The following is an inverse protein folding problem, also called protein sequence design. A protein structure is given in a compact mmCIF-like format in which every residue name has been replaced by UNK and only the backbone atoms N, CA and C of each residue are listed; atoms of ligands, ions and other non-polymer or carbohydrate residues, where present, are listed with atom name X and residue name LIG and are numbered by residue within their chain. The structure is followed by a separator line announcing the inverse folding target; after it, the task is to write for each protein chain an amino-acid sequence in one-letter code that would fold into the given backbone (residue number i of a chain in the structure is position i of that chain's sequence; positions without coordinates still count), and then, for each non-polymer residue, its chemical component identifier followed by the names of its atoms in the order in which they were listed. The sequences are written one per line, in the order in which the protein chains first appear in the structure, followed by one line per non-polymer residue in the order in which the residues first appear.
data_IF_163631668928
#
_entry.id   IF_163631668928
#
_cell.length_a   1.000
_cell.length_b   1.000
_cell.length_c   1.000
_cell.angle_alpha   90.00
_cell.angle_beta   90.00
_cell.angle_gamma   90.00
#
_symmetry.space_group_name_H-M   'P 1'
#
loop_
_entity.id
_entity.type
_entity.pdbx_description
1 polymer ?
#
# COMPACT_ATOMS: atom_id res chain seq x y z
N UNK A 1 61.12 -20.31 -16.35
CA UNK A 1 60.52 -21.23 -16.55
C UNK A 1 59.02 -20.06 -16.50
N UNK A 2 58.06 -20.40 -16.89
CA UNK A 2 56.71 -19.42 -17.12
C UNK A 2 56.15 -19.28 -16.40
N UNK A 3 55.61 -18.17 -16.73
CA UNK A 3 54.11 -17.22 -15.03
C UNK A 3 52.60 -18.05 -15.95
N UNK A 4 52.01 -18.33 -15.45
CA UNK A 4 50.34 -19.09 -15.85
C UNK A 4 49.98 -18.38 -15.22
N UNK A 5 49.59 -16.86 -15.85
CA UNK A 5 47.80 -16.15 -15.70
C UNK A 5 47.15 -16.85 -16.29
N UNK A 6 46.12 -17.06 -14.92
CA UNK A 6 44.56 -17.58 -15.53
C UNK A 6 43.72 -15.78 -15.35
N UNK A 7 43.90 -15.60 -16.17
CA UNK A 7 42.31 -14.43 -16.78
C UNK A 7 41.24 -15.27 -16.72
N UNK A 8 40.48 -14.48 -15.19
CA UNK A 8 38.69 -15.26 -15.17
C UNK A 8 38.30 -14.00 -15.92
N UNK A 9 37.58 -14.22 -17.50
CA UNK A 9 36.49 -13.19 -17.99
C UNK A 9 35.56 -13.30 -17.20
N UNK A 10 34.87 -12.41 -16.49
CA UNK A 10 33.29 -12.25 -16.24
C UNK A 10 32.98 -12.20 -17.47
N UNK A 11 32.04 -12.81 -18.16
CA UNK A 11 31.38 -12.13 -19.04
C UNK A 11 30.25 -12.00 -18.20
N UNK A 12 29.59 -11.16 -18.05
CA UNK A 12 28.56 -10.65 -17.48
C UNK A 12 27.54 -10.80 -19.03
N UNK A 13 26.45 -11.90 -18.61
CA UNK A 13 25.61 -11.91 -19.72
C UNK A 13 24.54 -11.25 -19.19
N UNK A 14 24.26 -9.79 -20.12
CA UNK A 14 22.80 -9.03 -20.20
C UNK A 14 22.59 -9.86 -20.89
N UNK A 15 21.59 -10.88 -20.84
CA UNK A 15 20.74 -11.55 -21.51
C UNK A 15 19.53 -10.10 -22.46
N UNK A 16 19.91 -10.14 -23.48
CA UNK A 16 18.91 -9.45 -24.28
C UNK A 16 17.43 -10.13 -24.45
N UNK A 17 16.43 -8.97 -23.65
CA UNK A 17 14.90 -9.55 -23.39
C UNK A 17 14.84 -10.27 -24.88
N UNK A 18 13.89 -11.32 -25.27
CA UNK A 18 13.27 -11.70 -25.95
C UNK A 18 11.97 -10.82 -26.92
N UNK A 19 11.71 -10.70 -27.99
CA UNK A 19 10.52 -9.64 -28.00
C UNK A 19 9.24 -9.99 -27.48
N UNK A 20 9.06 -11.19 -27.04
CA UNK A 20 7.62 -11.55 -26.42
C UNK A 20 7.70 -11.45 -25.08
N UNK A 21 9.00 -10.98 -24.54
CA UNK A 21 9.25 -10.54 -22.74
C UNK A 21 9.03 -9.01 -23.20
N UNK A 22 9.45 -8.34 -23.92
CA UNK A 22 9.26 -6.88 -24.16
C UNK A 22 7.93 -6.47 -24.45
N UNK A 23 6.87 -7.64 -25.43
CA UNK A 23 5.99 -7.61 -25.27
C UNK A 23 4.65 -7.64 -23.95
N UNK A 24 5.42 -8.71 -23.53
CA UNK A 24 4.64 -8.70 -22.06
C UNK A 24 4.66 -7.28 -20.87
N UNK A 25 5.45 -6.80 -21.24
CA UNK A 25 6.10 -5.74 -19.97
C UNK A 25 5.69 -4.49 -20.48
N UNK A 26 5.36 -4.05 -22.11
CA UNK A 26 4.54 -2.85 -22.90
C UNK A 26 3.46 -2.96 -22.70
N UNK A 27 2.46 -4.80 -22.39
CA UNK A 27 1.49 -4.24 -22.02
C UNK A 27 0.97 -4.17 -20.51
N UNK A 28 2.12 -4.79 -19.56
CA UNK A 28 1.73 -4.69 -18.18
C UNK A 28 2.15 -3.65 -18.38
N UNK A 29 2.96 -2.50 -18.41
CA UNK A 29 3.07 -0.86 -18.34
C UNK A 29 1.71 -0.41 -18.90
N UNK A 30 1.17 -0.67 -19.93
CA UNK A 30 -0.46 -0.35 -20.45
C UNK A 30 -1.65 -0.26 -19.64
N UNK A 31 -1.43 -1.32 -18.82
CA UNK A 31 -2.17 -1.55 -17.88
C UNK A 31 -2.18 -1.18 -16.47
N UNK A 32 -1.06 -0.77 -15.88
CA UNK A 32 -0.75 -0.06 -15.00
C UNK A 32 -1.08 1.24 -15.09
N UNK A 33 -0.98 2.00 -16.33
CA UNK A 33 -1.04 3.28 -16.59
C UNK A 33 -2.73 3.24 -17.00
N UNK A 34 -3.63 2.61 -17.07
CA UNK A 34 -4.94 2.63 -17.35
C UNK A 34 -5.26 2.28 -16.35
N UNK A 35 -5.18 1.76 -15.16
CA UNK A 35 -5.93 1.58 -14.15
C UNK A 35 -5.43 2.31 -13.10
N UNK A 36 -4.17 3.44 -13.12
CA UNK A 36 -4.14 4.64 -12.12
C UNK A 36 -4.19 5.13 -12.50
N UNK A 37 -4.50 6.06 -13.91
CA UNK A 37 -5.49 7.04 -14.34
C UNK A 37 -6.76 7.55 -14.27
N UNK A 38 -7.42 5.99 -13.19
CA UNK A 38 -8.50 6.22 -12.95
C UNK A 38 -8.56 6.63 -11.20
N UNK A 39 -7.59 6.63 -10.94
CA UNK A 39 -6.77 7.62 -9.38
C UNK A 39 -6.59 8.61 -9.22
N UNK A 40 -7.64 9.64 -8.31
CA UNK A 40 -7.06 10.97 -8.12
C UNK A 40 -5.95 11.24 -7.72
N UNK A 41 -6.13 10.68 -6.23
CA UNK A 41 -4.59 10.87 -5.74
C UNK A 41 -4.23 9.30 -4.75
N UNK A 42 -2.74 9.56 -4.83
CA UNK A 42 -2.15 8.12 -4.41
C UNK A 42 -1.20 9.07 -3.16
N UNK A 43 -1.10 8.31 -2.12
CA UNK A 43 -0.48 8.37 -1.38
C UNK A 43 0.38 7.47 -0.53
N UNK A 44 1.52 7.18 -0.69
CA UNK A 44 2.52 5.76 -0.43
C UNK A 44 2.91 6.66 0.87
N UNK A 45 2.64 5.63 1.90
CA UNK A 45 3.01 5.50 3.65
C UNK A 45 4.02 4.70 3.50
N UNK A 46 4.91 5.74 4.15
CA UNK A 46 6.75 4.43 4.06
C UNK A 46 7.09 4.66 5.56
N UNK A 47 8.31 3.71 5.57
CA UNK A 47 8.93 4.30 7.00
C UNK A 47 10.44 3.58 6.74
N UNK A 48 10.99 4.24 7.51
CA UNK A 48 12.52 3.77 7.60
C UNK A 48 12.90 2.66 8.18
N UNK A 49 12.30 1.92 9.10
CA UNK A 49 12.53 0.40 9.75
C UNK A 49 10.71 -0.02 10.10
N UNK A 50 10.72 -1.66 10.08
CA UNK A 50 9.81 -2.33 10.53
C UNK A 50 9.31 -1.67 11.94
N UNK A 51 8.09 -1.96 12.52
CA UNK A 51 7.47 -2.01 14.01
C UNK A 51 7.03 -0.44 14.32
N UNK A 52 7.54 0.44 13.44
CA UNK A 52 6.96 1.57 13.75
C UNK A 52 5.06 1.80 13.56
N UNK A 53 4.57 1.18 13.05
CA UNK A 53 3.20 1.04 12.79
C UNK A 53 2.60 1.81 12.02
N UNK A 54 3.76 1.76 10.70
CA UNK A 54 2.87 1.58 9.28
C UNK A 54 2.18 1.90 8.60
N UNK A 55 1.60 0.57 8.62
CA UNK A 55 0.46 -0.11 8.02
C UNK A 55 -0.98 -0.33 9.05
N UNK A 56 -0.25 0.39 10.28
CA UNK A 56 -1.64 0.72 11.32
C UNK A 56 -1.76 2.31 10.81
N UNK A 57 -0.97 2.81 10.53
CA UNK A 57 -1.63 4.47 9.98
C UNK A 57 -1.87 4.25 8.35
N UNK A 58 -1.51 3.72 7.83
CA UNK A 58 -2.09 3.69 6.33
C UNK A 58 -3.35 2.97 6.31
N UNK A 59 -3.82 1.88 6.98
CA UNK A 59 -5.17 1.25 7.15
C UNK A 59 -6.10 2.41 7.68
N UNK A 60 -5.46 2.95 8.80
CA UNK A 60 -6.39 4.17 9.10
C UNK A 60 -6.45 5.60 8.53
N UNK A 61 -5.80 5.68 7.83
CA UNK A 61 -5.85 7.25 6.95
C UNK A 61 -7.28 6.86 6.05
N UNK A 62 -6.85 5.35 5.47
CA UNK A 62 -7.48 5.28 4.33
C UNK A 62 -9.11 4.49 4.84
N UNK A 63 -8.98 4.24 5.89
CA UNK A 63 -10.78 3.97 6.49
C UNK A 63 -11.11 5.87 6.80
N UNK A 64 -9.91 6.40 7.29
CA UNK A 64 -10.95 7.82 7.55
C UNK A 64 -11.22 8.68 6.19
N UNK A 65 -10.62 8.16 5.03
CA UNK A 65 -11.54 8.68 3.91
C UNK A 65 -12.28 8.45 3.32
N UNK A 66 -12.44 6.56 3.28
CA UNK A 66 -13.53 6.38 3.08
C UNK A 66 -14.86 6.79 4.32
N UNK A 67 -14.60 7.11 5.39
CA UNK A 67 -15.74 6.96 6.10
C UNK A 67 -16.34 8.99 6.06
N UNK A 68 -15.07 9.65 5.47
CA UNK A 68 -15.53 10.73 4.93
C UNK A 68 -16.13 10.93 3.37
N UNK A 69 -16.57 9.50 3.07
CA UNK A 69 -17.31 9.66 1.85
C UNK A 69 -16.74 9.57 0.71
N UNK A 70 -14.79 9.48 0.43
CA UNK A 70 -13.99 9.65 -0.76
C UNK A 70 -13.93 8.05 -1.30
N UNK A 71 -14.15 7.21 -2.29
CA UNK A 71 -14.15 6.21 -2.98
C UNK A 71 -12.51 6.00 -2.68
N UNK A 72 -12.15 5.01 -1.62
CA UNK A 72 -11.16 4.72 -1.03
C UNK A 72 -10.16 3.63 -1.68
N UNK A 73 -9.55 3.02 -1.87
CA UNK A 73 -8.41 1.91 -1.74
C UNK A 73 -7.32 1.60 -1.14
N UNK A 74 -6.47 1.03 -0.10
CA UNK A 74 -5.71 0.48 -0.22
C UNK A 74 -4.85 -0.45 -0.45
N UNK A 75 -3.66 -0.52 -0.76
CA UNK A 75 -2.54 -1.46 -1.43
C UNK A 75 -2.00 -1.99 -0.14
N UNK A 76 -1.69 -2.86 0.47
CA UNK A 76 -0.57 -3.54 1.00
C UNK A 76 0.28 -4.08 -0.33
N UNK A 77 1.55 -3.63 0.02
CA UNK A 77 2.80 -4.26 -0.87
C UNK A 77 3.28 -4.55 0.09
N UNK A 78 3.76 -4.41 1.12
CA UNK A 78 4.65 -5.71 2.19
C UNK A 78 4.62 -7.33 2.15
N UNK A 79 5.71 -7.52 1.20
CA UNK A 79 5.80 -9.03 1.16
C UNK A 79 6.58 -9.68 2.27
N UNK A 80 6.37 -8.99 3.07
CA UNK A 80 6.97 -9.96 4.16
C UNK A 80 6.32 -10.12 5.64
N UNK A 81 5.15 -9.05 5.62
CA UNK A 81 4.40 -8.83 6.85
C UNK A 81 2.79 -8.72 6.39
N UNK A 82 2.48 -8.90 5.51
CA UNK A 82 1.42 -8.25 4.60
C UNK A 82 0.05 -8.30 5.66
N UNK A 83 -0.20 -7.28 6.12
CA UNK A 83 -1.23 -7.35 7.83
C UNK A 83 -1.87 -6.62 7.63
N UNK A 84 -2.50 -5.72 6.35
CA UNK A 84 -3.53 -4.70 5.97
C UNK A 84 -4.96 -5.58 6.11
N UNK A 85 -5.13 -6.40 5.75
CA UNK A 85 -6.18 -7.63 5.60
C UNK A 85 -6.97 -8.02 7.20
N UNK A 86 -5.79 -8.15 7.72
CA UNK A 86 -6.24 -8.94 9.37
C UNK A 86 -6.34 -7.55 10.08
N UNK A 87 -6.08 -6.14 10.02
CA UNK A 87 -6.36 -5.22 10.56
C UNK A 87 -7.90 -4.77 10.11
N UNK A 88 -8.13 -5.01 8.85
CA UNK A 88 -9.61 -4.84 8.40
C UNK A 88 -10.51 -5.80 8.53
N UNK A 89 -9.99 -6.87 9.54
CA UNK A 89 -10.69 -7.79 9.46
C UNK A 89 -11.11 -8.71 8.49
N UNK A 90 -10.10 -8.78 7.02
CA UNK A 90 -10.69 -9.71 6.02
C UNK A 90 -9.97 -10.48 6.30
N UNK A 91 -10.01 -12.12 6.99
CA UNK A 91 -9.35 -13.28 6.77
C UNK A 91 -9.59 -14.09 5.80
N UNK A 92 -9.07 -14.08 4.78
CA UNK A 92 -9.68 -14.80 3.28
C UNK A 92 -8.58 -16.22 2.85
N UNK A 93 -8.76 -16.63 2.72
CA UNK A 93 -7.98 -18.21 2.17
C UNK A 93 -7.80 -18.44 0.85
N UNK A 94 -6.78 -18.52 0.31
CA UNK A 94 -6.72 -18.40 -1.42
C UNK A 94 -7.70 -18.99 -2.20
N UNK A 95 -8.42 -20.24 -1.63
CA UNK A 95 -10.12 -20.13 -2.48
C UNK A 95 -10.88 -19.73 -2.22
N UNK A 96 -11.02 -18.98 -1.22
CA UNK A 96 -11.98 -18.29 -0.59
C UNK A 96 -11.65 -16.66 -1.61
N UNK A 97 -10.77 -16.67 -1.68
CA UNK A 97 -10.59 -15.32 -2.41
C UNK A 97 -10.57 -15.75 -4.17
N UNK A 98 -10.22 -16.45 -4.64
CA UNK A 98 -10.02 -16.93 -6.11
C UNK A 98 -12.13 -17.20 -5.97
N UNK A 99 -12.39 -17.61 -5.33
CA UNK A 99 -13.85 -17.88 -5.42
C UNK A 99 -14.75 -16.37 -5.50
N UNK A 100 -14.15 -15.18 -5.23
CA UNK A 100 -14.52 -13.97 -4.89
C UNK A 100 -13.97 -13.02 -6.28
N UNK A 101 -12.75 -13.80 -6.60
CA UNK A 101 -12.11 -13.03 -7.87
C UNK A 101 -13.59 -13.94 -9.15
N UNK A 102 -14.01 -14.65 -8.78
CA UNK A 102 -15.17 -15.53 -9.53
C UNK A 102 -16.64 -14.64 -9.63
N UNK A 103 -16.86 -14.33 -8.35
CA UNK A 103 -18.06 -14.05 -8.21
C UNK A 103 -18.28 -12.50 -8.64
N UNK A 104 -17.30 -11.84 -8.40
CA UNK A 104 -16.74 -10.58 -9.19
C UNK A 104 -17.24 -10.14 -10.22
N UNK A 105 -16.29 -11.37 -11.12
CA UNK A 105 -16.19 -10.97 -12.71
C UNK A 105 -17.90 -11.26 -13.22
N UNK A 106 -18.32 -12.43 -12.73
CA UNK A 106 -19.78 -12.90 -12.56
C UNK A 106 -20.65 -11.73 -12.64
N UNK A 107 -20.74 -10.97 -11.69
CA UNK A 107 -21.56 -9.72 -11.20
C UNK A 107 -21.49 -8.61 -12.15
N UNK A 108 -20.33 -8.32 -12.50
CA UNK A 108 -19.58 -7.66 -13.60
C UNK A 108 -20.07 -7.91 -15.07
N UNK A 109 -20.31 -9.33 -15.21
CA UNK A 109 -20.42 -9.27 -16.82
C UNK A 109 -21.63 -9.66 -16.85
N UNK A 110 -22.63 -9.88 -15.72
CA UNK A 110 -24.11 -9.79 -15.53
C UNK A 110 -25.08 -8.53 -15.68
N UNK A 111 -24.19 -7.44 -15.45
CA UNK A 111 -24.39 -5.91 -15.35
C UNK A 111 -24.64 -5.55 -16.77
N UNK A 112 -23.72 -5.98 -17.63
CA UNK A 112 -23.45 -5.30 -18.08
C UNK A 112 -24.03 -6.09 -20.20
N UNK A 113 -24.83 -7.42 -19.59
CA UNK A 113 -24.80 -8.45 -20.30
C UNK A 113 -26.67 -8.10 -20.68
N UNK A 114 -26.47 -7.62 -22.13
CA UNK A 114 -28.19 -7.87 -22.43
C UNK A 114 -28.44 -9.12 -22.83
N UNK A 115 -29.15 -9.62 -22.10
CA UNK A 115 -30.35 -10.64 -22.33
C UNK A 115 -31.17 -11.07 -22.97
N UNK A 116 -31.53 -9.75 -24.12
CA UNK A 116 -32.27 -10.03 -24.90
C UNK A 116 -32.02 -10.37 -26.50
N UNK A 117 -30.68 -10.36 -26.17
CA UNK A 117 -29.83 -10.76 -27.33
C UNK A 117 -29.64 -12.60 -27.51
N UNK A 118 -29.40 -12.58 -28.99
CA UNK A 118 -29.59 -13.95 -28.99
C UNK A 118 -28.61 -14.74 -28.36
N UNK A 119 -27.96 -16.47 -27.85
CA UNK A 119 -27.20 -16.63 -27.04
C UNK A 119 -26.33 -16.63 -27.73
N UNK A 120 -25.99 -16.63 -29.08
CA UNK A 120 -24.76 -16.68 -29.56
C UNK A 120 -23.72 -15.47 -29.32
N UNK A 121 -24.29 -14.64 -29.76
CA UNK A 121 -24.49 -12.58 -29.11
C UNK A 121 -23.89 -12.93 -27.84
N UNK A 122 -24.45 -13.07 -26.80
CA UNK A 122 -24.23 -13.20 -25.19
C UNK A 122 -23.01 -13.89 -24.98
N UNK A 123 -22.74 -14.74 -26.06
CA UNK A 123 -21.70 -15.62 -25.44
C UNK A 123 -20.19 -15.18 -26.04
N UNK A 124 -20.38 -14.47 -27.07
CA UNK A 124 -19.37 -13.76 -27.83
C UNK A 124 -19.14 -12.84 -26.99
N UNK A 125 -20.53 -11.97 -26.28
CA UNK A 125 -19.55 -10.60 -25.46
C UNK A 125 -19.20 -11.33 -23.99
N UNK A 126 -19.70 -12.53 -23.14
CA UNK A 126 -18.77 -13.31 -22.01
C UNK A 126 -17.71 -13.42 -22.32
N UNK A 127 -17.14 -13.66 -23.93
CA UNK A 127 -15.95 -14.49 -24.19
C UNK A 127 -15.16 -13.12 -24.39
N UNK A 128 -15.59 -12.11 -25.18
CA UNK A 128 -14.74 -10.75 -24.82
C UNK A 128 -14.43 -9.98 -23.62
N UNK A 129 -15.48 -9.54 -22.67
CA UNK A 129 -15.16 -9.83 -21.37
C UNK A 129 -14.54 -10.53 -20.68
N UNK A 130 -13.78 -11.98 -20.52
CA UNK A 130 -12.90 -12.57 -20.11
C UNK A 130 -11.67 -12.28 -20.96
N UNK A 131 -11.57 -11.74 -22.17
CA UNK A 131 -10.57 -11.39 -22.60
C UNK A 131 -10.04 -10.03 -21.87
N UNK A 132 -10.75 -9.25 -21.88
CA UNK A 132 -10.81 -7.80 -21.05
C UNK A 132 -9.96 -7.48 -19.44
N UNK A 133 -10.52 -8.90 -18.80
CA UNK A 133 -10.44 -9.13 -17.40
C UNK A 133 -9.31 -10.05 -17.24
N UNK A 134 -7.96 -10.77 -18.12
CA UNK A 134 -7.90 -12.16 -18.29
C UNK A 134 -6.57 -11.71 -17.03
N UNK A 135 -6.42 -10.53 -16.74
CA UNK A 135 -4.82 -10.33 -16.20
C UNK A 135 -5.51 -9.10 -15.00
N UNK A 136 -7.01 -9.19 -14.66
CA UNK A 136 -7.67 -8.57 -13.86
C UNK A 136 -7.40 -8.77 -12.72
N UNK A 137 -7.08 -8.40 -11.44
CA UNK A 137 -7.40 -8.85 -10.37
C UNK A 137 -8.35 -7.82 -9.11
N UNK A 138 -9.50 -8.29 -9.21
CA UNK A 138 -10.47 -7.32 -8.19
C UNK A 138 -10.38 -7.19 -6.61
N UNK A 139 -10.41 -5.78 -6.23
CA UNK A 139 -10.11 -5.49 -4.65
C UNK A 139 -11.28 -6.26 -3.99
N UNK A 140 -10.63 -6.54 -2.78
CA UNK A 140 -11.41 -7.06 -1.64
C UNK A 140 -12.34 -6.01 -1.37
N UNK A 141 -13.36 -6.28 -1.10
CA UNK A 141 -14.69 -4.24 -0.38
C UNK A 141 -14.86 -4.92 0.96
N UNK A 142 -14.65 -3.66 1.92
CA UNK A 142 -14.95 -4.37 3.50
C UNK A 142 -16.71 -3.64 3.12
N UNK A 143 -17.19 -3.73 4.51
CA UNK A 143 -18.61 -3.55 4.54
C UNK A 143 -18.75 -1.57 4.52
N UNK A 144 -17.27 -0.92 4.79
CA UNK A 144 -17.78 0.36 4.09
C UNK A 144 -17.71 0.55 3.12
N UNK A 145 -17.20 -0.37 2.51
CA UNK A 145 -16.60 -0.06 0.95
C UNK A 145 -15.31 0.45 0.41
N UNK A 146 -14.40 0.38 1.61
CA UNK A 146 -13.55 0.35 1.45
C UNK A 146 -12.47 -0.64 0.52
N UNK A 147 -12.14 -0.43 -0.93
CA UNK A 147 -11.40 -1.66 -1.65
C UNK A 147 -10.18 -2.07 -0.94
N UNK A 148 -9.33 -3.15 -0.98
CA UNK A 148 -8.49 -3.39 -0.73
C UNK A 148 -7.50 -4.81 -1.31
N UNK A 149 -6.40 -4.53 -1.16
CA UNK A 149 -5.79 -5.56 -2.33
C UNK A 149 -4.52 -5.39 -1.62
N UNK A 150 -3.85 -7.40 -1.48
CA UNK A 150 -3.16 -7.27 -0.74
C UNK A 150 -1.91 -8.30 -1.05
N UNK A 151 -0.92 -8.18 -0.82
CA UNK A 151 0.06 -9.62 -1.16
C UNK A 151 -0.37 -10.70 -0.19
N UNK A 152 -0.74 -10.68 0.66
CA UNK A 152 -1.81 -11.75 1.36
C UNK A 152 -2.47 -12.97 0.62
N UNK A 153 -3.29 -11.72 0.09
CA UNK A 153 -4.19 -12.47 -1.18
C UNK A 153 -3.86 -13.77 -1.73
N UNK A 154 -2.81 -13.43 -2.61
CA UNK A 154 -1.80 -13.70 -3.61
C UNK A 154 -0.69 -15.10 -3.23
N UNK A 155 -0.76 -15.55 -1.26
CA UNK A 155 0.10 -16.07 -1.14
C UNK A 155 -0.84 -17.49 -0.27
N UNK A 156 -0.03 -18.03 -0.72
CA UNK A 156 -0.89 -20.00 -0.21
C UNK A 156 -1.07 -20.38 1.10
N UNK A 157 -0.25 -19.79 1.75
CA UNK A 157 -0.13 -19.61 3.22
C UNK A 157 0.84 -18.75 4.03
N UNK A 158 0.44 -17.86 4.91
CA UNK A 158 0.92 -17.62 6.04
C UNK A 158 2.07 -18.10 6.60
N UNK A 159 2.08 -19.02 7.06
CA UNK A 159 2.53 -20.05 7.78
C UNK A 159 3.85 -20.34 7.17
N UNK A 160 3.74 -20.97 6.00
CA UNK A 160 5.29 -20.66 5.46
C UNK A 160 6.48 -19.90 4.93
N UNK A 161 7.20 -19.71 5.14
CA UNK A 161 8.43 -18.92 5.13
C UNK A 161 8.71 -18.88 3.14
N UNK A 162 8.25 -17.88 2.29
CA UNK A 162 8.32 -17.71 1.18
C UNK A 162 9.70 -17.20 0.83
N UNK A 163 10.51 -17.89 -0.13
CA UNK A 163 11.66 -17.67 -0.30
C UNK A 163 11.53 -17.21 -1.51
N UNK A 164 11.28 -16.06 -1.49
CA UNK A 164 11.71 -15.06 -2.78
C UNK A 164 12.91 -14.56 -2.97
N UNK A 165 13.49 -14.45 -4.18
CA UNK A 165 14.67 -13.73 -4.29
C UNK A 165 14.41 -13.02 -5.17
N UNK A 166 15.14 -11.70 -5.13
CA UNK A 166 15.01 -10.12 -5.35
C UNK A 166 13.63 -9.94 -6.49
N UNK A 167 14.31 -10.11 -7.55
CA UNK A 167 14.04 -10.15 -8.91
C UNK A 167 12.49 -10.70 -9.08
N UNK A 168 12.00 -11.74 -8.01
CA UNK A 168 10.51 -12.50 -7.95
C UNK A 168 9.88 -11.23 -7.37
N UNK A 169 10.18 -10.57 -6.45
CA UNK A 169 9.39 -10.15 -4.99
C UNK A 169 9.11 -8.89 -6.38
N UNK A 170 10.27 -7.83 -6.74
CA UNK A 170 9.96 -6.76 -7.62
C UNK A 170 8.78 -7.26 -8.77
N UNK A 171 9.18 -8.47 -9.13
CA UNK A 171 8.23 -9.32 -10.31
C UNK A 171 6.52 -9.20 -9.77
N UNK A 172 6.39 -9.98 -8.38
CA UNK A 172 5.23 -9.73 -8.19
C UNK A 172 4.11 -8.25 -7.68
N UNK A 173 5.21 -7.38 -7.13
CA UNK A 173 4.97 -5.98 -6.46
C UNK A 173 4.16 -5.79 -8.23
N UNK A 174 5.05 -5.30 -9.15
CA UNK A 174 4.73 -5.03 -10.40
C UNK A 174 3.49 -5.66 -10.94
N UNK A 175 3.26 -7.07 -10.54
CA UNK A 175 1.89 -7.19 -10.96
C UNK A 175 0.93 -7.22 -10.19
N UNK A 176 1.08 -7.05 -8.76
CA UNK A 176 -0.03 -6.82 -7.87
C UNK A 176 -0.49 -5.13 -8.51
N UNK A 177 0.44 -4.68 -8.44
CA UNK A 177 -0.02 -3.36 -8.54
C UNK A 177 -0.56 -2.72 -10.60
N UNK A 178 -0.34 -3.71 -10.70
CA UNK A 178 -0.48 -3.84 -12.61
C UNK A 178 -1.86 -4.24 -12.60
N UNK A 179 -1.81 -5.51 -12.11
CA UNK A 179 -3.30 -5.65 -12.49
C UNK A 179 -4.72 -5.71 -11.54
N UNK A 180 -4.36 -5.06 -10.58
CA UNK A 180 -5.03 -4.42 -9.36
C UNK A 180 -6.49 -3.95 -10.01
N UNK A 181 -7.61 -4.25 -10.14
CA UNK A 181 -8.87 -3.13 -10.98
C UNK A 181 -9.29 -2.35 -10.12
N UNK A 182 -9.06 -1.44 -9.50
CA UNK A 182 -9.53 -0.25 -8.82
C UNK A 182 -10.77 0.42 -9.17
N UNK A 183 -10.98 0.49 -10.69
CA UNK A 183 -12.09 1.42 -10.80
C UNK A 183 -11.75 2.85 -10.59
N UNK A 184 -12.76 3.59 -10.38
CA UNK A 184 -12.87 5.28 -10.32
C UNK A 184 -12.50 5.41 -8.63
N UNK A 185 -11.55 5.70 -8.30
CA UNK A 185 -11.00 6.17 -6.66
C UNK A 185 -10.98 7.77 -6.94
N UNK A 186 -11.30 8.06 -5.76
CA UNK A 186 -10.60 9.66 -5.07
C UNK A 186 -9.40 9.15 -4.29
N UNK A 187 -9.09 8.32 -3.67
CA UNK A 187 -8.05 7.95 -3.20
C UNK A 187 -7.49 6.57 -3.07
N UNK A 188 -6.12 6.62 -3.49
CA UNK A 188 -5.45 5.10 -3.60
C UNK A 188 -4.63 5.44 -2.09
N UNK A 189 -4.36 4.60 -1.40
CA UNK A 189 -3.25 4.68 -0.03
C UNK A 189 -2.47 3.59 -0.31
N UNK A 190 -1.20 3.35 -0.25
CA UNK A 190 -0.10 2.40 -0.78
C UNK A 190 0.28 1.70 0.57
N UNK A 191 0.10 0.86 0.96
CA UNK A 191 1.41 0.60 2.56
C UNK A 191 2.39 0.04 1.92
N UNK A 192 3.79 0.39 1.88
CA UNK A 192 4.80 0.51 1.32
C UNK A 192 5.64 -0.62 2.29
N UNK A 193 6.21 -1.49 1.19
CA UNK A 193 7.47 -1.95 2.68
C UNK A 193 8.73 -1.28 3.23
N UNK A 194 8.70 -1.47 4.30
CA UNK A 194 9.91 -1.00 5.12
C UNK A 194 11.19 -0.37 4.42
N UNK A 195 11.90 0.81 5.02
CA UNK A 195 13.45 0.79 4.70
C UNK A 195 13.28 1.51 3.19
N UNK A 196 14.96 1.28 2.69
CA UNK A 196 15.33 1.86 1.50
C UNK A 196 15.95 0.45 0.55
N UNK A 197 14.87 -0.61 0.69
CA UNK A 197 15.48 -1.53 -0.73
C UNK A 197 15.29 -1.32 -1.45
N UNK A 198 15.67 -2.53 -2.76
CA UNK A 198 14.73 -2.78 -3.87
C UNK A 198 12.83 -2.99 -3.78
N UNK A 199 12.39 -3.47 -2.71
CA UNK A 199 10.72 -3.40 -2.73
C UNK A 199 10.21 -2.10 -2.51
N UNK A 200 10.66 -1.65 -1.88
CA UNK A 200 9.97 0.42 -1.37
C UNK A 200 10.55 0.84 -2.76
N UNK A 201 11.28 0.78 -3.53
CA UNK A 201 11.83 1.74 -4.32
C UNK A 201 11.01 1.26 -5.47
N UNK A 202 10.30 -0.11 -6.62
CA UNK A 202 9.78 -0.90 -6.78
C UNK A 202 8.26 -0.11 -7.12
N UNK A 203 8.12 0.03 -5.43
CA UNK A 203 6.33 0.51 -5.77
C UNK A 203 6.43 1.46 -5.98
N UNK A 204 7.76 3.22 -5.70
CA UNK A 204 7.38 4.03 -5.70
C UNK A 204 7.89 4.48 -7.35
N UNK A 205 8.36 3.69 -7.86
CA UNK A 205 8.73 3.63 -9.24
C UNK A 205 7.74 2.67 -10.17
N UNK A 206 6.67 2.46 -9.86
CA UNK A 206 5.53 1.74 -10.24
C UNK A 206 4.64 2.44 -10.23
N UNK A 207 4.40 3.30 -9.63
CA UNK A 207 3.11 4.26 -9.25
C UNK A 207 3.98 6.33 -9.26
N UNK A 208 3.67 6.33 -11.22
CA UNK A 208 3.79 7.60 -11.29
C UNK A 208 2.60 8.55 -10.82
N UNK A 209 3.42 9.87 -10.58
CA UNK A 209 2.56 10.82 -9.80
C UNK A 209 2.07 10.40 -8.86
N UNK A 210 2.73 10.18 -7.84
CA UNK A 210 2.31 9.62 -6.67
C UNK A 210 2.21 11.60 -6.15
N UNK A 211 0.97 11.88 -5.47
CA UNK A 211 0.47 13.18 -4.74
C UNK A 211 1.78 13.14 -3.56
N UNK A 212 1.55 12.21 -2.52
CA UNK A 212 2.08 12.40 -1.30
C UNK A 212 2.58 11.35 -0.80
N UNK A 213 4.23 11.32 -0.62
CA UNK A 213 5.17 10.61 0.40
C UNK A 213 4.44 10.53 2.18
N UNK A 214 4.11 9.95 2.88
CA UNK A 214 3.90 9.97 4.19
C UNK A 214 4.85 9.27 4.80
N UNK A 215 5.77 9.94 5.63
CA UNK A 215 6.88 9.02 6.32
C UNK A 215 6.10 8.56 7.71
N UNK A 216 6.07 7.70 8.28
CA UNK A 216 5.80 7.36 9.27
C UNK A 216 7.07 7.22 10.21
N UNK A 217 7.39 7.55 11.62
CA UNK A 217 7.84 7.84 12.56
C UNK A 217 7.88 7.52 13.97
N UNK A 218 9.22 7.16 14.49
CA UNK A 218 8.58 7.05 16.28
C UNK A 218 9.49 8.08 17.07
N UNK A 219 9.32 8.56 18.17
CA UNK A 219 9.92 9.70 19.24
C UNK A 219 11.55 9.15 19.17
N UNK A 220 12.21 7.69 18.60
CA UNK A 220 13.56 7.39 18.96
C UNK A 220 14.25 7.81 17.67
N UNK A 221 15.55 8.42 18.30
CA UNK A 221 16.72 8.85 17.42
C UNK A 221 17.06 8.22 16.29
N UNK A 222 17.39 6.67 16.37
CA UNK A 222 17.41 5.76 15.70
C UNK A 222 16.20 5.73 14.70
N UNK A 223 15.57 5.75 14.68
CA UNK A 223 14.62 6.07 13.70
C UNK A 223 14.02 7.11 13.18
N UNK A 224 14.55 8.05 13.32
CA UNK A 224 14.77 9.40 12.23
C UNK A 224 15.88 9.08 11.24
N UNK A 225 17.08 8.42 11.72
CA UNK A 225 17.95 8.17 10.60
C UNK A 225 17.89 7.57 9.80
N UNK A 226 16.69 6.53 9.92
CA UNK A 226 16.52 5.73 9.16
C UNK A 226 15.21 6.24 7.96
N UNK A 227 14.55 7.27 8.89
CA UNK A 227 13.88 8.51 7.90
C UNK A 227 14.26 9.06 6.81
N UNK A 228 15.64 9.63 7.65
CA UNK A 228 16.60 10.96 6.72
C UNK A 228 16.47 10.03 5.22
N UNK A 229 17.35 8.72 5.31
CA UNK A 229 17.08 8.02 4.13
C UNK A 229 16.45 7.63 2.91
N UNK A 230 15.41 7.25 3.93
CA UNK A 230 13.92 7.50 2.62
C UNK A 230 13.43 8.87 1.96
N UNK A 231 13.65 9.59 3.01
CA UNK A 231 13.25 10.86 2.11
C UNK A 231 14.07 11.73 1.23
N UNK A 232 15.72 11.02 1.64
CA UNK A 232 16.57 11.36 0.42
C UNK A 232 16.20 10.12 -0.76
N UNK A 233 16.23 8.99 -0.20
CA UNK A 233 15.25 8.21 -1.86
C UNK A 233 14.57 8.75 -2.58
N UNK A 234 13.14 9.34 -2.00
CA UNK A 234 11.91 9.96 -2.76
C UNK A 234 12.35 11.44 -3.01
N UNK A 235 13.34 12.19 -2.75
CA UNK A 235 13.73 13.19 -3.29
C UNK A 235 14.49 12.89 -4.51
N UNK A 236 15.39 12.06 -4.76
CA UNK A 236 15.83 11.37 -5.70
C UNK A 236 14.74 10.57 -6.97
N UNK A 237 13.68 10.63 -6.66
CA UNK A 237 12.82 10.16 -7.38
C UNK A 237 11.94 11.54 -8.28
N UNK A 238 11.95 12.83 -7.38
CA UNK A 238 11.52 13.74 -7.64
C UNK A 238 9.72 14.16 -7.21
N UNK A 239 10.12 12.87 -6.14
CA UNK A 239 8.55 13.61 -5.20
C UNK A 239 8.95 14.56 -4.39
N UNK A 240 8.26 15.68 -4.50
CA UNK A 240 8.37 16.50 -3.44
C UNK A 240 7.66 17.01 -2.64
N UNK A 241 6.19 16.09 -2.24
CA UNK A 241 5.15 16.25 -1.38
C UNK A 241 5.46 15.45 -0.41
N UNK A 242 6.10 15.35 0.65
CA UNK A 242 6.72 14.63 2.15
C UNK A 242 5.68 15.10 2.83
N UNK A 243 5.40 14.16 3.75
CA UNK A 243 4.68 14.34 4.99
C UNK A 243 5.27 13.42 6.16
N UNK A 244 4.93 13.98 7.33
CA UNK A 244 5.82 13.16 8.47
C UNK A 244 4.71 12.87 9.90
N UNK A 245 3.99 11.49 9.91
CA UNK A 245 3.74 11.56 11.26
C UNK A 245 4.60 10.63 12.46
N UNK A 246 4.78 11.17 13.49
CA UNK A 246 5.29 10.67 14.74
C UNK A 246 3.75 9.84 15.27
N UNK A 247 4.62 8.24 14.74
CA UNK A 247 3.61 7.27 15.99
C UNK A 247 4.25 6.88 17.30
N UNK A 248 2.83 6.45 17.78
CA UNK A 248 3.64 6.55 19.09
C UNK A 248 4.04 7.67 20.15
N UNK A 249 3.88 8.70 19.97
CA UNK A 249 4.75 9.46 20.64
C UNK A 249 4.50 9.75 22.19
N UNK A 250 3.19 9.60 22.88
CA UNK A 250 2.96 9.44 24.13
C UNK A 250 1.80 8.32 24.29
N UNK A 251 1.52 7.87 25.92
CA UNK A 251 0.36 7.40 25.95
C UNK A 251 -0.39 8.05 27.23
N UNK A 252 -1.69 7.88 26.99
CA UNK A 252 -2.22 8.31 28.23
C UNK A 252 -2.78 7.36 29.38
N UNK A 253 -2.50 7.78 30.24
CA UNK A 253 -3.06 6.56 31.31
C UNK A 253 -5.03 6.35 31.55
N UNK A 254 -5.21 5.06 31.35
CA UNK A 254 -6.34 5.26 31.40
C UNK A 254 -7.06 5.47 32.98
N UNK A 255 -6.27 5.40 33.68
CA UNK A 255 -6.73 5.92 35.34
C UNK A 255 -6.43 7.02 35.79
N UNK A 256 -5.21 7.59 35.66
CA UNK A 256 -5.24 9.10 35.84
C UNK A 256 -5.11 10.19 34.93
N UNK A 257 -5.20 10.06 33.62
CA UNK A 257 -5.30 10.62 32.04
C UNK A 257 -3.78 11.54 32.67
N UNK A 258 -2.71 10.94 32.86
CA UNK A 258 -1.31 11.31 32.82
C UNK A 258 -1.31 10.87 31.18
N UNK A 259 -0.15 11.89 30.90
CA UNK A 259 0.62 11.71 29.61
C UNK A 259 1.84 11.65 30.01
N UNK A 260 2.36 10.12 28.96
CA UNK A 260 3.45 9.78 29.62
C UNK A 260 4.69 9.39 28.00
N UNK A 261 5.24 9.66 28.13
CA UNK A 261 6.46 9.90 27.07
C UNK A 261 7.55 8.48 26.86
N UNK A 262 7.03 7.13 26.54
CA UNK A 262 7.50 6.04 27.09
C UNK A 262 8.53 5.78 26.01
N UNK A 263 8.41 6.94 24.64
CA UNK A 263 10.08 6.04 24.00
C UNK A 263 10.88 7.43 23.86
N UNK A 264 10.20 8.44 24.76
CA UNK A 264 11.32 9.72 24.87
C UNK A 264 10.29 10.90 24.74
N UNK A 265 11.07 12.44 25.13
CA UNK A 265 10.27 13.55 24.43
C UNK A 265 10.01 13.54 22.64
N UNK A 266 9.49 13.66 21.77
CA UNK A 266 8.85 13.24 20.34
C UNK A 266 10.02 14.71 20.11
N UNK A 267 10.29 14.95 19.04
CA UNK A 267 11.13 15.85 18.14
C UNK A 267 10.52 15.77 16.92
N UNK A 268 9.86 14.98 16.39
CA UNK A 268 9.59 14.94 15.09
C UNK A 268 9.02 16.38 13.70
N UNK A 269 8.31 17.37 15.03
CA UNK A 269 8.35 18.65 14.45
C UNK A 269 9.76 19.20 14.30
N UNK A 270 10.36 19.50 15.09
CA UNK A 270 11.89 19.46 14.74
C UNK A 270 12.84 18.88 13.46
N UNK A 271 12.84 17.74 13.55
CA UNK A 271 13.25 16.90 12.72
C UNK A 271 12.54 17.28 11.04
N UNK A 272 11.29 17.40 11.52
CA UNK A 272 10.22 17.69 10.01
C UNK A 272 11.04 18.80 9.34
N UNK A 273 11.00 20.07 10.03
CA UNK A 273 11.70 21.53 9.88
C UNK A 273 13.30 21.55 9.55
N UNK A 274 14.13 20.29 10.22
CA UNK A 274 15.42 20.40 9.67
C UNK A 274 15.48 19.49 8.39
N UNK A 275 14.62 18.97 8.32
CA UNK A 275 14.11 17.72 6.61
C UNK A 275 13.73 18.69 5.56
N UNK A 276 13.62 20.01 5.65
CA UNK A 276 12.14 21.22 4.87
C UNK A 276 11.23 19.96 4.82
N UNK A 277 10.60 19.32 5.52
CA UNK A 277 9.34 18.49 4.94
C UNK A 277 8.24 19.10 5.81
N UNK A 278 6.94 18.58 5.50
CA UNK A 278 5.50 19.17 6.10
C UNK A 278 5.40 18.10 7.28
N UNK A 279 5.55 18.54 8.71
CA UNK A 279 4.93 17.64 10.07
C UNK A 279 3.29 17.88 10.04
N UNK A 280 2.61 16.73 10.23
CA UNK A 280 1.29 16.00 10.06
C UNK A 280 0.88 15.71 11.30
N UNK A 281 1.90 16.07 12.51
CA UNK A 281 1.51 15.70 14.10
C UNK A 281 1.59 14.25 14.18
N UNK A 282 1.09 13.87 15.40
CA UNK A 282 1.57 13.26 16.46
C UNK A 282 0.30 12.05 16.91
N UNK A 283 0.71 10.76 17.06
CA UNK A 283 -0.55 9.96 17.15
C UNK A 283 0.40 9.20 18.62
N UNK A 284 -0.94 8.42 19.21
CA UNK A 284 -0.87 8.36 20.80
C UNK A 284 -0.82 6.74 20.56
N UNK A 285 0.27 6.13 21.72
CA UNK A 285 -0.32 4.92 21.84
C UNK A 285 -1.64 4.48 22.26
N UNK A 286 -2.54 3.25 21.77
CA UNK A 286 -3.47 3.19 22.45
C UNK A 286 -4.15 1.46 22.66
N UNK A 287 -4.23 0.95 23.26
CA UNK A 287 -4.31 -0.81 23.41
C UNK A 287 -5.54 -0.88 22.58
N UNK A 288 -6.23 -0.50 22.00
CA UNK A 288 -7.17 -0.11 21.05
C UNK A 288 -6.44 -0.51 19.73
N UNK A 289 -5.73 0.62 19.39
CA UNK A 289 -4.90 0.21 18.39
C UNK A 289 -3.68 -1.15 18.38
N UNK A 290 -3.40 -1.53 19.30
CA UNK A 290 -2.79 -3.04 19.67
C UNK A 290 -3.50 -4.46 19.65
N UNK A 291 -4.90 -4.18 20.10
CA UNK A 291 -5.76 -5.33 20.32
C UNK A 291 -6.80 -6.17 19.73
N UNK A 292 -6.84 -4.80 18.29
CA UNK A 292 -7.39 -5.49 16.83
C UNK A 292 -7.16 -6.38 16.25
N UNK A 293 -7.20 -7.83 16.39
CA UNK A 293 -6.92 -8.93 15.74
C UNK A 293 -8.77 -9.37 15.72
N UNK A 294 -9.96 -8.95 15.94
CA UNK A 294 -11.05 -9.86 16.55
C UNK A 294 -12.42 -8.71 15.34
N UNK A 295 -12.70 -9.17 14.44
CA UNK A 295 -13.89 -9.85 13.90
C UNK A 295 -14.50 -7.70 13.27
N UNK A 296 -14.35 -6.76 14.04
CA UNK A 296 -14.64 -5.51 14.39
C UNK A 296 -14.05 -4.43 14.44
N UNK A 297 -12.94 -4.29 14.08
CA UNK A 297 -11.55 -3.37 14.62
C UNK A 297 -10.73 -2.52 13.23
N UNK A 298 -11.33 -1.95 12.58
CA UNK A 298 -10.48 -0.78 12.36
C UNK A 298 -11.14 0.20 13.36
N UNK A 299 -9.69 0.29 13.86
CA UNK A 299 -9.49 0.97 14.95
C UNK A 299 -9.70 2.34 15.38
N UNK A 300 -10.38 3.18 14.36
CA UNK A 300 -10.35 4.78 14.84
C UNK A 300 -11.53 4.99 14.28
N UNK A 301 -12.53 4.74 12.92
CA UNK A 301 -14.09 5.33 12.60
C UNK A 301 -14.62 4.70 13.57
N UNK A 302 -14.78 4.05 14.09
CA UNK A 302 -15.95 3.41 14.80
C UNK A 302 -16.24 3.54 15.99
N UNK A 303 -15.45 5.14 16.30
CA UNK A 303 -15.83 5.68 17.65
C UNK A 303 -15.56 7.36 17.29
N UNK A 304 -16.31 7.93 16.70
CA UNK A 304 -16.21 9.56 16.45
C UNK A 304 -15.62 9.96 17.78
N UNK A 305 -15.69 9.68 18.55
CA UNK A 305 -15.81 10.70 19.87
C UNK A 305 -14.15 10.32 20.53
N UNK A 306 -13.60 9.00 20.03
CA UNK A 306 -12.13 8.54 20.73
C UNK A 306 -11.11 9.99 19.68
N UNK A 307 -10.47 9.82 20.78
CA UNK A 307 -9.38 10.75 20.89
C UNK A 307 -8.41 10.68 19.07
N UNK A 308 -8.65 8.87 19.17
CA UNK A 308 -7.35 9.03 17.82
C UNK A 308 -7.87 9.12 16.54
N UNK A 309 -9.11 8.75 16.63
CA UNK A 309 -10.33 8.62 15.64
C UNK A 309 -9.98 10.20 15.20
N UNK A 310 -10.41 11.11 15.87
CA UNK A 310 -10.68 12.94 15.72
C UNK A 310 -8.67 12.99 15.28
N UNK A 311 -7.98 12.24 15.96
CA UNK A 311 -6.62 12.85 15.25
C UNK A 311 -6.50 12.48 14.13
N UNK A 312 -6.42 11.34 13.43
CA UNK A 312 -6.39 10.65 11.67
C UNK A 312 -7.74 11.78 11.20
N UNK A 313 -8.91 12.00 11.83
CA UNK A 313 -9.29 13.12 10.56
C UNK A 313 -8.43 14.25 10.72
N UNK A 314 -8.23 14.86 11.99
CA UNK A 314 -7.52 16.91 11.69
C UNK A 314 -5.60 15.97 10.87
N UNK A 315 -5.29 15.26 10.63
CA UNK A 315 -4.11 14.55 9.66
C UNK A 315 -4.48 14.35 8.48
N UNK A 316 -6.08 13.79 8.19
CA UNK A 316 -6.72 13.64 6.85
C UNK A 316 -7.26 14.95 6.26
N UNK A 317 -7.33 16.00 7.12
CA UNK A 317 -7.87 17.61 6.56
C UNK A 317 -6.71 18.11 6.57
N UNK A 318 -5.33 17.70 7.02
CA UNK A 318 -3.73 18.74 6.77
C UNK A 318 -3.81 18.59 5.47
N UNK A 319 -3.45 16.70 5.34
CA UNK A 319 -3.43 15.99 4.31
C UNK A 319 -3.96 16.82 2.81
N UNK A 320 -5.62 16.98 2.93
CA UNK A 320 -5.97 17.57 2.22
C UNK A 320 -5.37 19.11 1.55
N UNK A 321 -5.32 19.57 2.77
CA UNK A 321 -4.99 21.09 2.55
C UNK A 321 -4.07 21.43 1.96
N UNK A 322 -2.62 20.70 2.71
CA UNK A 322 -1.71 21.21 2.13
C UNK A 322 -0.80 20.48 1.17
N UNK A 323 -1.53 19.36 0.23
CA UNK A 323 -0.71 18.96 -0.50
C UNK A 323 -1.74 18.86 -2.00
N UNK A 324 -3.07 18.57 -1.87
CA UNK A 324 -3.85 18.20 -2.94
C UNK A 324 -5.04 19.19 -2.98
N UNK A 325 -5.51 20.54 -2.35
CA UNK A 325 -5.68 21.79 -2.73
C UNK A 325 -4.97 22.79 -3.44
#
# INVERSE_FOLDING_TARGET
MPEHGHGHGHHGHGGQMTPEQQMQMMQQEIRLAKNLSQIKHKIVVMSGKGGVGKSTVAANIAETLQAMGYKTGILDADIHGPNVPKMLGIEMLEEQFNQYQFDVFKELVEKDLDTSLPEEEQREFIEEKKKEYQHSIFPVETESGLKVMSMAFLIDSLDRPIIWRGPQKTGAIKQLISDAHWGKLDFLVIDNPPGTGDEPLTVLQSIPETDLVLMVTTPNVVSQEDVLKCVKMVEMMNIKNIGLIENMAYYICPHCDETLHIFGEGNGKAFADEMEITYLGDLPIKESVAESPTKDATISVLDPDDEVSKRFVEIVEDIKKEFLE
#
